data_IF_932254664970
#
_entry.id   IF_932254664970
#
_cell.length_a   1.000
_cell.length_b   1.000
_cell.length_c   1.000
_cell.angle_alpha   90.00
_cell.angle_beta   90.00
_cell.angle_gamma   90.00
#
_symmetry.space_group_name_H-M   'P 1'
#
loop_
_entity.id
_entity.type
_entity.pdbx_description
1 polymer ?
#
# COMPACT_ATOMS: atom_id res chain seq x y z
N UNK A 1 7.62 -5.82 -8.53
CA UNK A 1 7.29 -7.57 -8.42
C UNK A 1 9.00 -7.91 -8.40
N UNK A 2 9.70 -8.16 -7.18
CA UNK A 2 11.13 -8.56 -7.31
C UNK A 2 11.23 -10.18 -6.82
N UNK A 3 10.81 -9.96 -5.43
CA UNK A 3 10.76 -11.39 -4.72
C UNK A 3 10.18 -11.54 -3.42
N UNK A 4 8.97 -12.91 -3.39
CA UNK A 4 8.55 -12.49 -2.09
C UNK A 4 8.59 -13.53 -0.91
N UNK A 5 9.08 -12.57 0.05
CA UNK A 5 9.69 -13.03 0.84
C UNK A 5 8.88 -13.56 1.97
N UNK A 6 7.40 -12.84 2.19
CA UNK A 6 6.52 -13.27 3.19
C UNK A 6 5.27 -13.57 2.82
N UNK A 7 4.79 -14.57 2.19
CA UNK A 7 3.40 -14.85 1.72
C UNK A 7 2.39 -14.32 2.52
N UNK A 8 2.45 -14.31 4.04
CA UNK A 8 1.37 -13.54 4.75
C UNK A 8 1.20 -12.25 4.41
N UNK A 9 1.62 -11.37 4.05
CA UNK A 9 1.66 -10.22 3.43
C UNK A 9 0.42 -10.10 2.04
N UNK A 10 1.30 -10.83 1.17
CA UNK A 10 0.59 -11.24 -0.07
C UNK A 10 -1.28 -10.25 -0.20
N UNK A 11 -0.92 -9.43 -1.00
CA UNK A 11 -2.68 -8.82 -1.33
C UNK A 11 -3.47 -10.55 -1.94
N UNK A 12 -4.93 -11.04 -1.36
CA UNK A 12 -5.87 -11.53 -1.60
C UNK A 12 -6.67 -11.20 -2.56
N UNK A 13 -7.70 -12.18 -3.54
CA UNK A 13 -8.32 -12.14 -4.06
C UNK A 13 -10.02 -11.32 -3.41
N UNK A 14 -10.25 -10.21 -4.18
CA UNK A 14 -11.33 -9.57 -3.85
C UNK A 14 -11.06 -9.13 -2.27
N UNK A 15 -9.78 -8.54 -2.01
CA UNK A 15 -9.86 -7.72 -0.90
C UNK A 15 -10.37 -6.48 -0.90
N UNK A 16 -10.58 -5.89 -1.97
CA UNK A 16 -10.96 -4.32 -2.01
C UNK A 16 -11.78 -4.02 -3.43
N UNK A 17 -12.32 -3.26 -3.60
CA UNK A 17 -12.87 -2.93 -5.16
C UNK A 17 -11.78 -1.37 -5.23
N UNK A 18 -11.36 -1.16 -6.67
CA UNK A 18 -10.52 -0.30 -6.77
C UNK A 18 -10.76 0.32 -8.21
N UNK A 19 -11.23 1.38 -8.86
CA UNK A 19 -11.84 1.37 -10.35
C UNK A 19 -12.47 0.62 -10.70
N UNK A 20 -13.39 0.36 -9.85
CA UNK A 20 -14.41 -0.90 -10.70
C UNK A 20 -14.08 -1.96 -10.76
N UNK A 21 -12.81 -2.89 -10.58
CA UNK A 21 -12.24 -3.86 -10.20
C UNK A 21 -11.91 -4.20 -9.21
N UNK A 22 -11.83 -5.79 -8.50
CA UNK A 22 -11.17 -6.03 -7.53
C UNK A 22 -10.19 -6.41 -7.55
N UNK A 23 -9.45 -6.60 -6.30
CA UNK A 23 -8.28 -6.71 -6.19
C UNK A 23 -7.92 -8.28 -6.69
N UNK A 24 -7.07 -9.12 -7.28
CA UNK A 24 -6.81 -10.23 -7.45
C UNK A 24 -4.86 -10.29 -7.32
N UNK A 25 -4.72 -11.76 -6.70
CA UNK A 25 -3.89 -12.62 -6.62
C UNK A 25 -3.30 -13.29 -7.61
N UNK A 26 -2.03 -12.80 -8.26
CA UNK A 26 -1.65 -13.37 -9.72
C UNK A 26 -0.73 -14.63 -8.94
N UNK A 27 -0.69 -15.57 -8.82
CA UNK A 27 -0.13 -17.06 -8.22
C UNK A 27 1.33 -17.81 -9.18
N UNK A 28 1.38 -17.21 -10.38
CA UNK A 28 2.04 -17.61 -11.40
C UNK A 28 3.41 -16.64 -11.07
N UNK A 29 4.31 -16.71 -10.82
CA UNK A 29 5.16 -15.56 -10.53
C UNK A 29 5.77 -15.20 -12.00
N UNK A 30 5.80 -15.89 -12.88
CA UNK A 30 5.94 -15.58 -14.31
C UNK A 30 5.17 -15.32 -14.94
N UNK A 31 3.95 -15.21 -14.52
CA UNK A 31 2.52 -14.67 -15.63
C UNK A 31 2.83 -13.49 -16.06
N UNK A 32 2.73 -13.21 -17.41
CA UNK A 32 2.38 -12.05 -17.99
C UNK A 32 1.78 -10.91 -17.53
N UNK A 33 2.37 -9.79 -17.59
CA UNK A 33 2.22 -8.44 -16.76
C UNK A 33 0.93 -8.02 -17.63
N UNK A 34 -0.11 -7.67 -17.03
CA UNK A 34 -1.17 -7.28 -17.72
C UNK A 34 -1.44 -5.79 -17.99
N UNK A 35 -1.32 -5.08 -19.06
CA UNK A 35 -0.70 -3.53 -19.14
C UNK A 35 -2.57 -3.08 -18.66
N UNK A 36 -2.12 -1.96 -18.16
CA UNK A 36 -3.42 -1.31 -17.74
C UNK A 36 -4.17 -2.00 -16.86
N UNK A 37 -3.82 -3.31 -16.17
CA UNK A 37 -4.41 -3.75 -14.88
C UNK A 37 -3.91 -3.01 -13.54
N UNK A 38 -4.44 -2.68 -12.99
CA UNK A 38 -4.10 -2.00 -11.64
C UNK A 38 -4.06 -2.32 -10.00
N UNK A 39 -4.83 -3.64 -10.68
CA UNK A 39 -5.72 -4.60 -9.39
C UNK A 39 -5.06 -5.62 -9.37
N UNK A 40 -4.27 -6.55 -10.13
CA UNK A 40 -3.18 -7.65 -10.47
C UNK A 40 -1.81 -7.40 -9.52
N UNK A 41 -1.56 -8.53 -8.09
CA UNK A 41 -0.76 -8.21 -7.26
C UNK A 41 -0.05 -9.18 -7.46
N UNK A 42 1.11 -9.33 -7.74
CA UNK A 42 2.35 -10.52 -7.98
C UNK A 42 2.98 -11.07 -7.21
N UNK A 43 2.74 -10.74 -5.49
CA UNK A 43 3.66 -10.65 -4.48
C UNK A 43 5.09 -9.91 -4.59
N UNK A 44 5.93 -10.11 -3.63
CA UNK A 44 7.20 -9.08 -3.83
C UNK A 44 6.99 -8.19 -3.16
N UNK A 45 7.78 -8.47 -1.68
CA UNK A 45 7.45 -7.46 -0.47
C UNK A 45 9.05 -7.48 -0.06
N UNK A 46 9.32 -6.18 0.63
CA UNK A 46 10.71 -5.57 1.42
C UNK A 46 11.66 -6.81 2.14
N UNK A 47 10.85 -7.80 2.57
CA UNK A 47 11.59 -9.27 3.26
C UNK A 47 12.12 -9.90 2.35
N UNK A 48 11.45 -10.08 1.30
CA UNK A 48 11.88 -10.85 -0.26
C UNK A 48 13.08 -9.80 -0.36
N UNK A 49 13.23 -8.45 -0.69
CA UNK A 49 14.24 -7.59 -1.12
C UNK A 49 15.50 -8.25 0.45
N UNK A 50 15.31 -8.06 1.03
CA UNK A 50 16.46 -7.98 2.52
C UNK A 50 16.88 -9.64 1.80
N UNK A 51 15.93 -10.58 1.93
CA UNK A 51 16.59 -12.18 1.65
C UNK A 51 17.59 -12.07 0.04
N UNK A 52 17.40 -10.96 -1.06
CA UNK A 52 18.43 -10.78 -1.80
C UNK A 52 19.44 -10.17 -1.75
N UNK A 53 19.21 -9.61 -0.70
CA UNK A 53 20.31 -8.09 -0.37
C UNK A 53 21.89 -8.51 -0.94
N UNK A 54 22.68 -10.07 -0.47
CA UNK A 54 23.84 -10.59 -1.15
C UNK A 54 23.79 -10.90 -2.72
N UNK A 55 22.81 -11.66 -3.06
CA UNK A 55 22.33 -11.43 -4.76
C UNK A 55 22.68 -9.77 -5.18
N UNK A 56 21.94 -8.87 -4.90
CA UNK A 56 22.24 -7.80 -5.58
C UNK A 56 23.69 -7.17 -5.15
N UNK A 57 24.24 -6.99 -3.98
CA UNK A 57 25.62 -6.92 -3.90
C UNK A 57 26.56 -7.48 -5.17
N UNK A 58 26.24 -9.10 -4.86
CA UNK A 58 27.23 -9.71 -5.90
C UNK A 58 27.02 -8.78 -7.91
N UNK A 59 25.99 -8.80 -7.78
CA UNK A 59 25.41 -8.54 -8.93
C UNK A 59 26.21 -6.22 -9.38
N UNK A 60 26.45 -6.17 -8.00
CA UNK A 60 27.45 -4.35 -8.25
C UNK A 60 25.95 -4.07 -7.91
N UNK A 61 25.54 -3.69 -7.42
CA UNK A 61 24.06 -2.96 -7.16
C UNK A 61 24.57 -1.65 -6.45
N UNK A 62 24.73 -0.60 -6.39
CA UNK A 62 25.23 0.56 -5.59
C UNK A 62 23.72 1.47 -5.08
N UNK A 63 22.61 1.12 -5.79
CA UNK A 63 21.55 2.09 -5.41
C UNK A 63 20.00 1.01 -6.06
N UNK A 64 19.48 0.78 -4.77
CA UNK A 64 18.02 0.90 -4.89
C UNK A 64 17.13 1.70 -5.33
N UNK A 65 16.33 2.22 -6.42
CA UNK A 65 14.83 3.32 -6.34
C UNK A 65 13.85 2.24 -6.62
N UNK A 66 12.98 2.56 -5.30
CA UNK A 66 11.50 1.61 -5.19
C UNK A 66 10.79 2.81 -5.43
N UNK A 67 10.16 2.27 -6.72
CA UNK A 67 8.57 2.93 -6.76
C UNK A 67 7.78 3.17 -5.63
N UNK A 68 7.06 4.08 -5.75
CA UNK A 68 5.96 4.04 -4.67
C UNK A 68 6.10 3.05 -3.66
N UNK A 69 6.35 2.65 -2.19
CA UNK A 69 5.91 1.77 -1.63
C UNK A 69 4.83 2.20 -0.41
N UNK A 70 4.10 3.34 -0.47
CA UNK A 70 3.53 3.87 0.77
C UNK A 70 2.20 2.95 0.42
N UNK A 71 0.95 3.22 1.32
CA UNK A 71 -0.14 2.23 1.50
C UNK A 71 -0.63 3.46 0.16
N UNK A 72 -1.25 2.29 -0.67
CA UNK A 72 -1.74 2.20 -2.04
C UNK A 72 -2.96 1.03 -2.22
N UNK A 73 -3.82 1.77 -2.93
CA UNK A 73 -4.99 0.70 -3.44
C UNK A 73 -4.32 -0.09 -4.48
N UNK A 74 -3.28 0.78 -5.64
CA UNK A 74 -2.89 0.07 -6.85
C UNK A 74 -1.55 -0.47 -6.89
N UNK A 75 -1.22 -1.51 -7.45
CA UNK A 75 0.09 -2.37 -7.81
C UNK A 75 0.91 -1.50 -8.31
N UNK A 76 0.67 -0.26 -8.99
CA UNK A 76 1.83 0.88 -9.14
C UNK A 76 1.93 1.77 -7.74
N UNK A 77 0.75 2.10 -7.21
CA UNK A 77 1.34 2.59 -5.75
C UNK A 77 1.54 4.23 -5.76
N UNK A 78 1.11 4.61 -7.30
CA UNK A 78 1.13 6.16 -7.59
C UNK A 78 -0.21 6.99 -6.99
N UNK A 79 -1.38 6.31 -6.64
CA UNK A 79 -1.99 6.66 -5.87
C UNK A 79 -2.25 6.74 -4.34
N UNK A 80 -1.62 7.19 -4.12
CA UNK A 80 -0.83 7.17 -2.12
C UNK A 80 -2.32 7.42 -1.37
N UNK A 81 -2.53 6.56 -0.15
CA UNK A 81 -3.65 6.26 0.43
C UNK A 81 -3.02 6.75 2.25
N UNK A 82 -1.94 6.31 2.10
CA UNK A 82 -1.59 7.09 3.48
C UNK A 82 -0.01 7.17 2.87
N UNK A 83 0.94 8.97 2.94
CA UNK A 83 2.25 8.95 3.02
C UNK A 83 2.82 8.90 4.11
N UNK A 84 2.41 8.77 5.39
CA UNK A 84 3.43 8.28 6.41
C UNK A 84 3.99 6.79 6.62
N UNK A 85 3.46 5.84 5.79
CA UNK A 85 3.01 4.52 6.15
C UNK A 85 3.60 3.56 5.40
N UNK A 86 4.65 3.00 5.00
CA UNK A 86 4.91 1.71 4.26
C UNK A 86 3.29 0.89 3.93
N UNK A 87 2.94 0.39 3.20
CA UNK A 87 2.01 -0.13 2.52
C UNK A 87 2.50 -2.01 3.31
N UNK A 88 1.81 -2.10 4.46
CA UNK A 88 1.43 -3.74 4.76
C UNK A 88 1.78 -4.43 3.95
N UNK A 89 1.33 -4.50 2.62
CA UNK A 89 1.20 -6.02 1.74
C UNK A 89 2.65 -5.79 0.86
N UNK A 90 3.50 -4.83 1.72
CA UNK A 90 4.90 -4.77 1.39
C UNK A 90 5.69 -4.92 2.44
N UNK A 91 5.05 -4.79 3.54
CA UNK A 91 5.73 -4.87 5.29
C UNK A 91 5.27 -5.83 5.46
N UNK A 92 4.53 -5.70 6.76
CA UNK A 92 4.53 -6.71 7.93
C UNK A 92 2.87 -7.11 8.09
N UNK A 93 2.16 -7.56 8.21
CA UNK A 93 0.72 -7.52 8.72
C UNK A 93 0.80 -8.57 10.09
N UNK A 94 0.39 -8.12 11.13
CA UNK A 94 0.44 -8.32 12.91
C UNK A 94 -0.79 -8.88 12.91
N UNK A 95 -1.37 -7.32 12.53
CA UNK A 95 -3.10 -8.09 12.89
C UNK A 95 -3.70 -8.46 11.52
N UNK A 96 -4.29 -9.74 11.41
CA UNK A 96 -4.32 -9.62 10.14
C UNK A 96 -6.38 -10.43 10.41
N UNK A 97 -6.89 -9.39 10.00
CA UNK A 97 -8.45 -9.70 10.24
C UNK A 97 -9.43 -9.47 9.51
N UNK A 98 -10.78 -9.18 9.48
CA UNK A 98 -11.95 -9.35 8.17
C UNK A 98 -11.94 -10.46 7.53
N UNK A 99 -12.59 -10.00 6.65
CA UNK A 99 -12.93 -10.58 5.60
C UNK A 99 -12.83 -9.96 3.63
N UNK A 100 -12.35 -10.36 2.78
CA UNK A 100 -12.62 -9.96 1.36
C UNK A 100 -13.71 -9.47 1.33
N UNK A 101 -14.38 -8.73 0.28
CA UNK A 101 -15.30 -8.17 -0.57
C UNK A 101 -15.94 -10.10 -1.11
N UNK A 102 -17.20 -10.06 -1.05
CA UNK A 102 -17.83 -11.32 -1.52
C UNK A 102 -17.84 -11.03 -3.28
N UNK A 103 -17.65 -12.03 -3.76
CA UNK A 103 -17.20 -12.23 -5.38
C UNK A 103 -18.83 -11.64 -6.02
N UNK A 104 -18.20 -10.32 -6.77
CA UNK A 104 -19.04 -9.80 -7.67
C UNK A 104 -19.30 -8.20 -6.79
N UNK A 105 -18.84 -8.07 -5.57
CA UNK A 105 -19.39 -6.75 -4.81
C UNK A 105 -17.96 -5.71 -4.84
N UNK A 106 -18.43 -4.70 -4.35
CA UNK A 106 -17.63 -3.56 -5.34
C UNK A 106 -17.62 -2.57 -3.82
N UNK A 107 -18.44 -2.51 -2.71
CA UNK A 107 -18.64 -1.49 -1.75
C UNK A 107 -17.80 -1.97 -1.01
N UNK A 108 -16.87 -1.09 -0.80
CA UNK A 108 -15.66 -0.63 -0.03
C UNK A 108 -15.99 -0.50 1.48
N UNK A 109 -17.15 -0.40 2.05
CA UNK A 109 -17.48 -0.45 3.79
C UNK A 109 -17.57 -1.91 4.00
N UNK A 110 -17.57 -2.76 3.11
CA UNK A 110 -17.63 -4.22 3.48
C UNK A 110 -16.14 -4.91 2.79
N UNK A 111 -15.09 -4.06 2.85
CA UNK A 111 -13.67 -4.27 2.62
C UNK A 111 -12.89 -4.37 3.73
N UNK A 112 -13.33 -5.55 5.11
CA UNK A 112 -12.61 -5.46 6.13
C UNK A 112 -11.39 -5.69 6.53
N UNK A 113 -11.11 -6.42 5.62
CA UNK A 113 -9.91 -7.33 5.82
C UNK A 113 -8.94 -5.76 5.28
N UNK A 114 -9.05 -5.68 4.09
CA UNK A 114 -8.26 -4.15 3.33
C UNK A 114 -8.81 -3.03 4.41
N UNK A 115 -9.44 -3.18 5.16
CA UNK A 115 -9.32 -2.01 5.91
C UNK A 115 -8.52 -1.98 7.16
N UNK A 116 -8.61 -3.18 7.87
CA UNK A 116 -7.69 -3.58 9.36
C UNK A 116 -6.06 -3.55 8.59
N UNK A 117 -5.93 -4.45 7.31
CA UNK A 117 -4.62 -4.63 6.84
C UNK A 117 -3.81 -2.97 6.52
N UNK A 118 -4.95 -2.22 6.14
CA UNK A 118 -4.04 -1.08 5.59
C UNK A 118 -4.08 0.29 6.77
N UNK A 119 -4.64 0.22 7.91
CA UNK A 119 -4.97 1.21 8.58
C UNK A 119 -4.78 0.97 10.16
N UNK A 120 -4.71 -0.55 10.32
CA UNK A 120 -4.34 -0.72 11.68
C UNK A 120 -2.87 -0.23 12.03
N UNK A 121 -2.98 0.78 13.29
CA UNK A 121 -1.53 1.14 13.67
C UNK A 121 -0.38 0.58 13.64
N UNK A 122 -0.36 -0.91 14.28
CA UNK A 122 0.56 -2.22 14.83
C UNK A 122 1.03 -2.76 13.29
N UNK A 123 0.41 -2.63 11.93
CA UNK A 123 0.27 -3.06 11.07
C UNK A 123 1.39 -2.35 10.12
N UNK A 124 0.92 -0.97 10.64
CA UNK A 124 1.44 0.05 10.01
C UNK A 124 3.32 0.78 10.42
N UNK A 125 3.07 0.98 11.51
CA UNK A 125 4.24 0.77 12.46
C UNK A 125 5.36 -0.70 12.28
N UNK A 126 4.94 -1.88 12.56
CA UNK A 126 5.71 -3.05 11.87
C UNK A 126 6.00 -2.93 10.33
N UNK A 127 5.58 -2.29 9.86
CA UNK A 127 5.80 -1.76 8.29
C UNK A 127 6.67 -0.94 7.79
N UNK A 128 6.69 0.20 8.47
CA UNK A 128 7.68 1.27 9.02
C UNK A 128 9.39 0.48 9.38
N UNK A 129 8.99 -0.32 10.49
CA UNK A 129 9.87 -0.98 11.23
C UNK A 129 10.81 -1.98 10.23
N UNK A 130 10.21 -2.44 9.37
CA UNK A 130 10.98 -3.38 8.16
C UNK A 130 11.36 -2.03 7.49
N UNK A 131 10.94 -1.41 6.65
CA UNK A 131 11.58 -0.61 5.77
C UNK A 131 13.18 0.07 6.55
N UNK A 132 12.90 0.67 7.71
CA UNK A 132 14.28 0.80 8.86
C UNK A 132 15.28 -0.20 8.76
N UNK A 133 14.83 -1.24 9.02
CA UNK A 133 15.60 -2.60 8.76
C UNK A 133 16.63 -2.50 7.59
N UNK A 134 15.40 -2.70 6.36
CA UNK A 134 16.00 -3.12 4.91
C UNK A 134 17.03 -1.65 4.26
N UNK A 135 16.67 -0.37 5.15
CA UNK A 135 17.82 0.55 5.24
C UNK A 135 19.52 0.14 5.52
N UNK A 136 19.46 -0.19 6.52
CA UNK A 136 20.16 -0.18 7.62
C UNK A 136 21.18 -1.87 7.09
N UNK A 137 20.38 -2.48 6.60
CA UNK A 137 20.59 -3.48 5.85
C UNK A 137 21.58 -3.08 4.74
N UNK A 138 20.99 -2.74 4.02
CA UNK A 138 21.35 -2.15 2.05
C UNK A 138 22.57 -1.08 2.80
N UNK A 139 22.68 -0.29 3.61
CA UNK A 139 23.53 0.46 4.02
C UNK A 139 25.02 -0.15 4.13
N UNK A 140 24.87 -1.19 5.18
CA UNK A 140 26.00 -1.90 5.80
C UNK A 140 26.64 -2.97 4.44
N UNK A 141 25.75 -2.76 3.55
CA UNK A 141 26.54 -3.90 1.89
C UNK A 141 26.57 -2.78 0.90
N UNK A 142 26.79 -1.02 1.44
CA UNK A 142 27.05 -0.49 0.85
C UNK A 142 26.34 0.19 -0.52
N UNK A 143 24.60 -0.48 -0.39
CA UNK A 143 23.54 -0.44 -1.00
C UNK A 143 22.73 1.04 -0.95
N UNK A 144 22.69 1.98 -1.70
CA UNK A 144 21.78 3.47 -1.16
C UNK A 144 20.16 2.97 -1.48
N UNK A 145 19.43 3.47 -0.50
CA UNK A 145 18.14 3.63 -0.79
C UNK A 145 17.57 4.81 -1.18
N UNK A 146 16.79 4.63 -2.53
CA UNK A 146 15.53 6.22 -2.99
C UNK A 146 14.47 5.32 -2.91
N UNK A 147 13.38 6.49 -2.51
CA UNK A 147 12.47 6.60 -2.50
C UNK A 147 11.57 7.07 -3.22
N UNK A 148 10.53 6.84 -3.99
CA UNK A 148 9.93 7.36 -5.28
C UNK A 148 8.95 8.26 -4.03
N UNK A 149 8.79 9.11 -4.04
CA UNK A 149 8.06 10.99 -3.48
C UNK A 149 6.80 11.41 -4.43
N UNK A 150 5.45 10.95 -4.70
CA UNK A 150 4.40 11.27 -5.00
C UNK A 150 4.26 12.26 -4.51
N UNK A 151 4.33 13.60 -4.99
CA UNK A 151 3.90 14.96 -4.39
C UNK A 151 3.27 15.83 -5.06
N UNK A 152 2.49 15.61 -6.44
CA UNK A 152 1.93 15.98 -7.10
C UNK A 152 0.79 15.98 -6.76
N UNK A 153 0.05 14.52 -6.33
CA UNK A 153 -1.04 14.16 -6.23
C UNK A 153 -1.44 13.30 -4.60
N UNK A 154 -2.37 12.97 -3.93
CA UNK A 154 -3.02 12.15 -3.52
C UNK A 154 -3.61 10.86 -4.32
N UNK A 155 -3.57 9.76 -3.95
CA UNK A 155 -5.16 8.64 -4.36
C UNK A 155 -6.26 8.83 -3.79
N UNK A 156 -7.54 8.45 -4.57
CA UNK A 156 -8.85 8.34 -3.70
C UNK A 156 -9.21 7.87 -2.84
N UNK A 157 -8.47 7.15 -2.17
CA UNK A 157 -8.70 6.09 -0.93
C UNK A 157 -7.81 7.09 0.21
N UNK A 158 -7.62 8.18 -0.16
CA UNK A 158 -6.22 9.27 0.76
C UNK A 158 -6.63 9.47 2.12
N UNK A 159 -6.06 9.38 3.14
CA UNK A 159 -6.69 9.14 4.26
C UNK A 159 -7.10 10.55 4.98
N UNK A 160 -6.73 11.52 4.10
CA UNK A 160 -6.46 13.22 4.56
C UNK A 160 -7.65 13.93 3.81
N UNK A 161 -8.50 12.64 2.62
CA UNK A 161 -10.25 12.67 2.45
C UNK A 161 -10.83 11.63 2.60
N UNK A 162 -10.80 10.43 2.85
CA UNK A 162 -11.56 9.61 3.74
C UNK A 162 -12.56 9.35 2.49
N UNK A 163 -12.69 8.84 1.97
CA UNK A 163 -13.92 9.27 1.01
C UNK A 163 -14.62 7.77 1.05
N UNK A 164 -13.79 6.89 1.21
CA UNK A 164 -14.30 5.67 1.31
C UNK A 164 -14.80 4.93 3.27
N UNK A 165 -14.26 6.12 3.73
CA UNK A 165 -14.48 5.86 5.62
C UNK A 165 -13.96 4.89 6.18
N UNK A 166 -12.66 4.53 5.87
CA UNK A 166 -11.50 3.50 6.15
C UNK A 166 -10.99 3.90 7.21
N UNK A 167 -10.87 5.72 7.51
CA UNK A 167 -10.25 5.89 8.63
C UNK A 167 -11.01 6.06 9.53
N UNK A 168 -12.38 6.29 9.43
CA UNK A 168 -13.30 6.50 9.88
C UNK A 168 -13.47 5.36 11.29
N UNK A 169 -13.44 5.82 12.70
CA UNK A 169 -13.93 4.84 13.62
C UNK A 169 -12.51 3.81 14.54
N UNK A 170 -11.02 4.71 13.43
CA UNK A 170 -9.73 3.61 13.93
C UNK A 170 -8.90 4.75 14.60
N UNK A 171 -9.58 5.86 15.14
CA UNK A 171 -8.86 6.70 16.12
C UNK A 171 -7.98 7.83 15.14
N UNK A 172 -8.43 8.06 14.10
CA UNK A 172 -8.00 9.19 12.91
C UNK A 172 -9.03 10.26 12.93
N UNK A 173 -8.27 11.31 12.67
CA UNK A 173 -8.97 12.52 12.58
C UNK A 173 -9.86 12.60 10.89
N UNK A 174 -11.33 12.77 11.53
CA UNK A 174 -12.48 13.05 10.07
C UNK A 174 -11.32 13.42 8.72
N UNK A 175 -12.04 12.68 7.64
CA UNK A 175 -11.39 13.14 6.83
C UNK A 175 -11.74 14.70 5.87
N UNK A 176 -11.70 15.20 4.50
CA UNK A 176 -12.08 15.96 4.41
C UNK A 176 -13.67 15.71 3.56
N UNK A 177 -13.80 14.59 2.98
CA UNK A 177 -15.26 14.50 2.79
C UNK A 177 -16.32 14.08 3.66
N UNK A 178 -15.39 13.38 4.49
CA UNK A 178 -16.61 12.83 5.92
C UNK A 178 -16.68 14.42 6.77
N UNK A 179 -16.08 15.50 6.56
CA UNK A 179 -17.00 16.92 7.58
C UNK A 179 -16.08 17.85 7.07
N UNK A 180 -16.90 18.71 6.83
CA UNK A 180 -16.70 20.38 6.43
C UNK A 180 -15.63 20.75 7.89
N UNK A 181 -15.93 20.49 8.92
CA UNK A 181 -15.05 20.62 10.16
C UNK A 181 -13.77 19.83 9.95
N UNK A 182 -13.36 19.33 9.00
CA UNK A 182 -12.18 18.43 8.97
C UNK A 182 -11.11 19.51 9.12
N UNK A 183 -9.87 18.88 9.41
CA UNK A 183 -8.86 19.91 9.53
C UNK A 183 -8.06 19.81 8.32
N UNK A 184 -8.75 18.73 7.66
CA UNK A 184 -7.89 18.53 6.34
C UNK A 184 -8.86 19.58 4.56
N UNK A 185 -10.05 20.13 5.35
CA UNK A 185 -10.88 20.26 4.55
C UNK A 185 -10.30 21.35 3.59
N UNK A 186 -9.26 22.57 3.64
CA UNK A 186 -8.97 23.11 3.50
C UNK A 186 -7.62 22.62 2.48
N UNK A 187 -7.33 21.40 2.27
CA UNK A 187 -6.43 20.78 1.39
C UNK A 187 -6.92 20.34 0.02
N UNK A 188 -8.07 20.50 -0.30
CA UNK A 188 -9.10 20.09 -1.28
C UNK A 188 -9.77 21.88 -2.29
N UNK A 189 -9.99 21.35 -2.96
CA UNK A 189 -10.47 22.39 -3.82
C UNK A 189 -12.36 22.17 -4.12
N UNK A 190 -13.02 22.59 -3.17
CA UNK A 190 -14.46 22.02 -3.35
C UNK A 190 -15.44 22.84 -4.50
N UNK A 191 -15.94 22.11 -5.54
CA UNK A 191 -16.74 22.38 -6.45
C UNK A 191 -18.23 21.95 -6.37
N UNK A 192 -19.29 22.15 -6.40
CA UNK A 192 -21.17 22.21 -5.91
C UNK A 192 -21.10 21.31 -5.14
N UNK A 193 -20.09 20.66 -4.17
CA UNK A 193 -20.25 19.29 -3.30
C UNK A 193 -19.36 18.54 -3.46
N UNK A 194 -18.28 18.58 -5.15
CA UNK A 194 -17.58 17.55 -4.86
C UNK A 194 -16.30 17.65 -5.07
N UNK A 195 -15.23 17.67 -5.06
CA UNK A 195 -13.85 17.96 -4.92
C UNK A 195 -13.37 17.40 -6.62
#
# INVERSE_FOLDING_TARGET
>A
RFYNGDKSNDVVDNEYAYLGVTSKAVKEWDSPVELLDVCNFYGGDLQGVIKKMGYLKDLGVDVIYFNPIFVSPSNHKYDIQDYDSIDPHYGVIVNDGGVPLEKGKKDNSEATMYMIRTTDKENLEASNKLMADLISIAHKNGIKIILDGVFNHCGAFNKWLDREGFYKNNGYPDGAFMSEKSQYHNFFSWHGGHW
#
